data_IF_862354927953
#
_entry.id   IF_862354927953
#
_cell.length_a   1.000
_cell.length_b   1.000
_cell.length_c   1.000
_cell.angle_alpha   90.00
_cell.angle_beta   90.00
_cell.angle_gamma   90.00
#
_symmetry.space_group_name_H-M   'P 1'
#
loop_
_entity.id
_entity.type
_entity.pdbx_description
1 polymer ?
#
# COMPACT_ATOMS: atom_id res chain seq x y z
N UNK A 1 -19.17 -5.21 15.30
CA UNK A 1 -18.69 -4.22 13.92
C UNK A 1 -17.22 -3.71 14.62
N UNK A 2 -15.39 -4.28 13.73
CA UNK A 2 -14.50 -3.93 14.00
C UNK A 2 -14.54 -2.33 13.36
N UNK A 3 -14.26 -1.61 14.64
CA UNK A 3 -13.85 -0.28 13.80
C UNK A 3 -13.14 0.51 12.82
N UNK A 4 -12.57 -0.40 12.57
CA UNK A 4 -11.55 -0.23 11.34
C UNK A 4 -11.69 -0.84 9.67
N UNK A 5 -13.14 -1.13 9.72
CA UNK A 5 -13.49 -1.64 8.54
C UNK A 5 -14.22 -0.47 7.65
N UNK A 6 -13.32 -0.10 6.53
CA UNK A 6 -14.04 1.20 5.86
C UNK A 6 -14.17 0.77 4.68
N UNK A 7 -15.28 0.01 4.51
CA UNK A 7 -16.45 -0.51 3.29
C UNK A 7 -16.00 0.47 1.91
N UNK A 8 -15.77 0.67 0.99
CA UNK A 8 -15.81 1.36 -0.34
C UNK A 8 -16.88 1.66 -0.26
N UNK A 9 -17.38 3.02 -0.05
CA UNK A 9 -18.98 3.49 -0.12
C UNK A 9 -19.46 3.36 -1.87
N UNK A 10 -19.99 2.49 -2.12
CA UNK A 10 -20.27 2.61 -3.21
C UNK A 10 -21.37 2.39 -3.65
N UNK A 11 -22.41 2.69 -1.94
CA UNK A 11 -23.80 2.63 -1.68
C UNK A 11 -23.92 4.52 -1.45
N UNK A 12 -24.77 4.95 -2.78
CA UNK A 12 -25.13 6.02 -3.08
C UNK A 12 -26.24 6.71 -2.59
N UNK A 13 -26.73 6.21 -1.81
CA UNK A 13 -27.82 6.02 -0.99
C UNK A 13 -28.09 6.88 0.25
N UNK A 14 -27.15 6.93 0.97
CA UNK A 14 -26.97 7.41 2.13
C UNK A 14 -25.50 8.31 2.82
N UNK A 15 -25.83 9.35 2.29
CA UNK A 15 -24.91 10.40 2.73
C UNK A 15 -23.18 10.56 2.23
N UNK A 16 -23.27 9.54 1.67
CA UNK A 16 -22.62 8.90 1.37
C UNK A 16 -21.14 9.68 0.57
N UNK A 17 -20.99 10.75 0.65
CA UNK A 17 -19.89 11.73 -0.44
C UNK A 17 -18.51 11.37 -0.04
N UNK A 18 -17.56 11.09 -0.44
CA UNK A 18 -16.01 10.50 -0.37
C UNK A 18 -15.82 12.09 0.53
N UNK A 19 -14.89 12.20 2.21
CA UNK A 19 -14.61 13.60 2.11
C UNK A 19 -13.71 14.19 1.34
N UNK A 20 -13.16 15.25 1.68
CA UNK A 20 -12.68 16.27 0.59
C UNK A 20 -11.26 16.28 1.39
N UNK A 21 -10.16 16.21 0.66
CA UNK A 21 -8.46 16.48 1.85
C UNK A 21 -8.44 17.50 2.46
N UNK A 22 -9.10 18.75 2.31
CA UNK A 22 -8.79 19.55 2.77
C UNK A 22 -9.80 19.02 4.11
N UNK A 23 -10.97 18.44 4.10
CA UNK A 23 -11.81 18.03 5.40
C UNK A 23 -11.07 17.37 6.19
N UNK A 24 -10.29 16.47 5.90
CA UNK A 24 -9.34 14.96 6.24
C UNK A 24 -7.70 16.21 6.92
N UNK A 25 -7.66 17.01 5.94
CA UNK A 25 -6.45 17.85 6.84
C UNK A 25 -6.94 18.78 8.08
N UNK A 26 -8.26 18.95 8.08
CA UNK A 26 -8.39 19.61 9.02
C UNK A 26 -8.88 19.45 10.82
N UNK A 27 -8.71 18.19 10.17
CA UNK A 27 -8.67 17.47 11.61
C UNK A 27 -7.56 17.31 12.23
N UNK A 28 -7.80 17.45 13.71
CA UNK A 28 -6.18 17.26 14.47
C UNK A 28 -5.92 15.79 14.77
N UNK A 29 -5.00 15.23 14.31
CA UNK A 29 -4.17 13.98 14.35
C UNK A 29 -3.97 13.45 16.05
N UNK A 30 -3.83 14.16 16.93
CA UNK A 30 -3.57 13.77 18.07
C UNK A 30 -5.16 13.80 18.93
N UNK A 31 -6.16 13.56 18.35
CA UNK A 31 -7.24 13.53 19.41
C UNK A 31 -7.95 12.66 18.24
N UNK A 32 -7.93 12.03 16.97
CA UNK A 32 -8.19 11.64 16.26
C UNK A 32 -7.98 10.15 16.10
N UNK A 33 -8.44 8.85 16.05
CA UNK A 33 -8.06 7.88 15.86
C UNK A 33 -7.76 7.42 14.09
N UNK A 34 -8.62 8.20 13.15
CA UNK A 34 -8.32 8.50 11.43
C UNK A 34 -7.34 8.68 11.49
N UNK A 35 -6.90 7.71 10.18
CA UNK A 35 -5.81 7.29 9.35
C UNK A 35 -6.03 7.42 8.05
N UNK A 36 -5.47 8.05 7.42
CA UNK A 36 -5.91 7.59 5.43
C UNK A 36 -4.63 8.30 4.85
N UNK A 37 -4.63 7.35 3.85
CA UNK A 37 -3.28 7.14 3.47
C UNK A 37 -3.78 8.19 1.64
N UNK A 38 -2.99 8.61 1.15
CA UNK A 38 -3.05 9.18 -0.06
C UNK A 38 -1.52 9.12 -0.82
N UNK A 39 -2.30 8.92 -1.94
CA UNK A 39 -1.25 8.62 -3.54
C UNK A 39 -1.60 9.91 -4.19
N UNK A 40 -0.22 10.76 -4.16
CA UNK A 40 -0.12 12.10 -4.79
C UNK A 40 1.60 12.06 -5.51
N UNK A 41 1.34 11.74 -6.51
CA UNK A 41 2.78 11.73 -7.30
C UNK A 41 2.85 13.25 -7.66
N UNK A 42 2.89 13.86 -7.19
CA UNK A 42 3.03 15.49 -7.30
C UNK A 42 3.53 15.68 -6.45
N UNK A 43 2.91 15.95 -5.21
CA UNK A 43 3.27 16.78 -4.42
C UNK A 43 4.10 15.93 -2.74
N UNK A 44 4.27 14.41 -3.36
CA UNK A 44 4.50 13.10 -2.51
C UNK A 44 5.95 13.40 -2.96
N UNK A 45 6.85 13.52 -2.35
CA UNK A 45 8.69 13.63 -2.93
C UNK A 45 9.67 12.08 -2.76
N UNK A 46 8.75 11.24 -1.47
CA UNK A 46 9.20 10.22 -1.58
C UNK A 46 8.59 9.21 -2.41
N UNK A 47 7.35 9.36 -2.98
CA UNK A 47 6.59 8.28 -4.10
C UNK A 47 7.81 8.74 -5.25
N UNK A 48 7.97 10.04 -5.40
CA UNK A 48 8.67 10.18 -6.80
C UNK A 48 9.99 9.62 -7.07
N UNK A 49 10.60 9.97 -5.68
CA UNK A 49 11.79 8.73 -5.69
C UNK A 49 11.68 7.16 -5.73
N UNK A 50 10.09 6.70 -5.35
CA UNK A 50 10.36 4.79 -5.80
C UNK A 50 9.90 5.01 -6.77
N UNK A 51 9.30 5.58 -7.25
CA UNK A 51 8.81 5.77 -8.84
C UNK A 51 9.88 6.09 -9.71
N UNK A 52 10.79 6.56 -9.63
CA UNK A 52 12.51 6.51 -10.37
C UNK A 52 13.06 5.75 -10.47
N UNK A 53 13.06 4.87 -8.92
CA UNK A 53 13.73 3.66 -8.85
C UNK A 53 12.68 2.60 -9.75
N UNK A 54 11.54 2.50 -9.70
CA UNK A 54 10.81 1.70 -10.66
C UNK A 54 10.77 1.77 -12.10
N UNK A 55 11.29 2.92 -12.50
CA UNK A 55 11.59 2.85 -14.02
C UNK A 55 13.12 2.77 -14.05
N UNK A 56 14.21 2.70 -13.24
CA UNK A 56 15.22 2.08 -13.23
C UNK A 56 15.21 0.39 -13.28
N UNK A 57 14.11 0.02 -12.45
CA UNK A 57 13.75 -1.38 -12.27
C UNK A 57 13.85 -1.75 -13.72
N UNK A 58 13.00 -1.00 -14.50
CA UNK A 58 12.48 -1.86 -15.67
C UNK A 58 13.49 -1.38 -17.09
N UNK A 59 14.20 -0.87 -16.74
CA UNK A 59 14.98 -0.57 -17.31
C UNK A 59 15.63 -1.66 -18.19
N UNK A 60 15.90 -1.92 -19.74
CA UNK A 60 16.31 -2.86 -20.21
C UNK A 60 16.19 -4.68 -19.36
N UNK A 61 15.03 -5.14 -19.35
CA UNK A 61 14.42 -5.76 -18.44
C UNK A 61 13.42 -6.17 -19.92
N UNK A 62 12.32 -7.32 -19.95
CA UNK A 62 11.72 -7.91 -20.84
C UNK A 62 10.80 -9.01 -19.77
N UNK A 63 11.19 -9.65 -18.70
CA UNK A 63 10.62 -10.41 -18.00
C UNK A 63 9.86 -9.49 -17.23
N UNK A 64 8.57 -9.55 -17.25
CA UNK A 64 7.78 -9.03 -16.41
C UNK A 64 7.78 -9.65 -14.98
N UNK A 65 8.30 -10.63 -14.78
CA UNK A 65 8.09 -11.74 -13.97
C UNK A 65 9.84 -11.35 -13.21
N UNK A 66 10.51 -10.92 -13.63
CA UNK A 66 11.96 -10.43 -12.80
C UNK A 66 11.25 -9.11 -12.53
N UNK A 67 11.01 -7.62 -13.42
CA UNK A 67 10.13 -6.76 -12.64
C UNK A 67 9.32 -6.60 -11.32
N UNK A 68 8.13 -7.62 -11.64
CA UNK A 68 7.29 -7.41 -10.32
C UNK A 68 8.04 -7.82 -9.75
N UNK A 69 9.42 -8.83 -9.39
CA UNK A 69 9.74 -9.54 -8.12
C UNK A 69 10.82 -8.44 -7.33
N UNK A 70 11.59 -8.05 -8.37
CA UNK A 70 12.29 -6.65 -7.79
C UNK A 70 11.46 -5.23 -7.35
N UNK A 71 10.38 -5.09 -7.91
CA UNK A 71 9.10 -4.06 -7.15
C UNK A 71 8.64 -4.09 -6.03
N UNK A 72 8.29 -5.76 -5.92
CA UNK A 72 7.96 -6.27 -4.55
C UNK A 72 9.02 -6.09 -3.51
N UNK A 73 10.30 -6.55 -3.90
CA UNK A 73 11.73 -6.21 -3.08
C UNK A 73 11.09 -4.38 -2.31
N UNK A 74 11.61 -3.95 -3.40
CA UNK A 74 11.52 -2.21 -3.21
C UNK A 74 10.16 -1.99 -2.30
N UNK A 75 8.76 -2.39 -1.80
CA UNK A 75 7.60 -2.27 -1.36
C UNK A 75 8.03 -2.37 -0.54
N UNK A 76 8.89 -3.75 -0.10
CA UNK A 76 8.75 -4.65 0.74
C UNK A 76 9.94 -3.85 1.68
N UNK A 77 10.94 -3.63 1.18
CA UNK A 77 12.23 -2.80 1.84
C UNK A 77 11.64 -1.69 2.64
N UNK A 78 10.78 -0.84 1.62
CA UNK A 78 10.43 0.35 2.21
C UNK A 78 9.36 0.70 2.95
N UNK A 79 7.94 -0.72 3.01
CA UNK A 79 7.37 -0.57 4.40
C UNK A 79 7.56 -1.68 5.41
N UNK A 80 8.93 -1.74 5.82
CA UNK A 80 9.37 -2.58 7.17
C UNK A 80 9.77 -3.99 6.99
N UNK A 81 10.03 -4.04 5.55
CA UNK A 81 10.71 -5.29 5.18
C UNK A 81 9.70 -6.52 4.95
N UNK A 82 10.62 -7.53 4.66
CA UNK A 82 9.51 -8.71 4.79
C UNK A 82 9.42 -9.25 6.35
N UNK A 83 8.08 -9.68 6.42
CA UNK A 83 7.52 -10.00 8.15
C UNK A 83 7.62 -11.93 7.72
N UNK A 84 7.96 -12.44 8.81
CA UNK A 84 7.86 -13.82 8.97
C UNK A 84 6.23 -14.03 9.36
N UNK A 85 5.44 -14.91 8.96
CA UNK A 85 4.14 -15.49 9.30
C UNK A 85 3.96 -15.63 11.04
N UNK A 86 5.23 -15.53 11.52
CA UNK A 86 4.73 -15.68 12.62
C UNK A 86 4.95 -14.10 13.69
N UNK A 87 5.24 -13.52 13.25
CA UNK A 87 5.58 -11.88 13.64
C UNK A 87 4.56 -11.05 13.07
N UNK A 88 3.25 -11.78 12.43
CA UNK A 88 2.51 -10.81 12.14
C UNK A 88 1.70 -9.51 13.50
N UNK A 89 1.97 -10.50 14.75
CA UNK A 89 1.47 -9.58 15.74
C UNK A 89 2.59 -8.56 16.09
N UNK A 90 3.46 -8.30 15.81
CA UNK A 90 4.29 -7.50 15.79
C UNK A 90 4.06 -5.91 15.15
N UNK A 91 3.57 -6.20 14.05
CA UNK A 91 2.98 -5.34 12.74
C UNK A 91 2.33 -4.04 13.45
N UNK A 92 1.13 -4.83 14.12
CA UNK A 92 0.06 -3.74 14.63
C UNK A 92 0.83 -2.62 15.45
N UNK A 93 1.51 -2.99 16.50
CA UNK A 93 2.29 -1.87 17.36
C UNK A 93 3.31 -1.18 16.52
N UNK A 94 3.95 -1.84 15.88
CA UNK A 94 4.91 -1.18 14.73
C UNK A 94 4.18 -0.06 14.02
N UNK A 95 3.18 -0.69 13.45
CA UNK A 95 1.89 0.44 12.43
C UNK A 95 1.77 1.61 13.20
N UNK A 96 1.20 1.74 14.86
CA UNK A 96 0.45 2.65 15.48
C UNK A 96 1.49 3.71 15.54
N UNK A 97 2.72 2.71 15.99
CA UNK A 97 3.63 3.82 16.71
C UNK A 97 4.65 5.09 15.24
N UNK A 98 4.84 4.00 14.20
CA UNK A 98 4.89 4.42 12.64
C UNK A 98 4.27 5.78 12.36
N UNK A 99 2.74 5.49 12.40
CA UNK A 99 1.69 6.31 11.98
C UNK A 99 1.64 7.38 12.65
N UNK A 100 1.34 6.72 14.10
CA UNK A 100 1.37 8.28 15.48
C UNK A 100 2.30 9.10 15.41
N UNK A 101 4.07 8.75 15.12
CA UNK A 101 4.95 9.73 14.37
C UNK A 101 4.85 10.63 13.55
N UNK A 102 4.15 10.05 12.26
CA UNK A 102 4.27 10.36 11.10
C UNK A 102 2.61 11.59 11.01
N UNK A 103 2.10 11.00 11.61
CA UNK A 103 0.63 12.16 12.11
C UNK A 103 0.78 13.28 12.89
N UNK A 104 1.85 13.43 13.90
CA UNK A 104 2.51 14.28 14.45
C UNK A 104 3.70 15.22 13.77
N UNK A 105 4.55 14.67 13.06
CA UNK A 105 5.17 14.90 12.56
C UNK A 105 4.82 16.05 11.20
N UNK A 106 3.81 15.56 10.83
CA UNK A 106 3.22 16.14 9.56
C UNK A 106 2.20 16.75 10.00
N UNK A 107 1.39 17.07 10.97
CA UNK A 107 0.57 17.79 11.15
C UNK A 107 -0.69 17.35 10.70
N UNK A 108 -1.09 16.12 10.27
CA UNK A 108 -2.54 15.58 9.80
C UNK A 108 -2.77 14.49 9.80
N UNK A 109 -3.97 14.24 9.72
CA UNK A 109 -3.90 12.36 9.84
C UNK A 109 -4.12 11.78 8.08
N UNK A 110 -3.88 12.89 7.34
CA UNK A 110 -3.85 12.52 5.83
C UNK A 110 -2.38 12.33 5.22
N UNK A 111 -1.33 11.00 5.06
CA UNK A 111 -0.47 10.33 5.02
C UNK A 111 -0.18 9.72 3.97
N UNK A 112 0.91 10.78 3.35
CA UNK A 112 1.70 10.32 2.09
C UNK A 112 1.95 8.79 2.14
N UNK A 113 1.69 8.10 0.94
CA UNK A 113 2.08 6.66 1.39
C UNK A 113 3.49 6.51 0.78
N UNK A 114 4.13 7.63 0.34
CA UNK A 114 5.64 7.53 0.28
C UNK A 114 6.35 7.71 1.58
N UNK A 115 5.73 8.59 2.25
CA UNK A 115 6.58 8.71 3.70
C UNK A 115 6.10 7.26 4.74
N UNK A 116 5.42 6.11 4.91
CA UNK A 116 5.07 4.99 5.14
C UNK A 116 6.51 4.56 5.26
N UNK A 117 6.80 4.05 6.69
CA UNK A 117 7.59 3.20 6.68
C UNK A 117 7.57 1.58 7.45
N UNK A 118 6.12 1.49 7.69
CA UNK A 118 5.53 0.61 7.92
C UNK A 118 4.53 0.80 6.94
N UNK A 119 3.85 -1.23 6.71
CA UNK A 119 2.31 -1.11 6.10
C UNK A 119 1.99 -2.21 5.95
N UNK A 120 0.77 -2.22 6.33
CA UNK A 120 -0.25 -3.63 5.74
C UNK A 120 -0.44 -3.88 4.63
N UNK A 121 -0.75 -5.42 4.20
CA UNK A 121 -0.86 -5.79 2.76
C UNK A 121 -1.87 -4.76 2.14
N UNK A 122 -2.84 -4.19 2.62
CA UNK A 122 -3.20 -2.91 1.79
C UNK A 122 -2.15 -1.60 1.34
N UNK A 123 -1.80 -1.85 2.14
CA UNK A 123 -0.53 0.06 1.82
C UNK A 123 0.23 -0.75 1.33
N UNK A 124 0.90 -1.71 1.08
CA UNK A 124 1.98 -2.73 0.52
C UNK A 124 1.30 -2.55 -1.10
N UNK A 125 0.17 -3.15 -1.31
CA UNK A 125 -0.80 -3.35 -2.65
C UNK A 125 -0.75 -2.24 -3.18
N UNK A 126 -0.93 -1.19 -2.65
CA UNK A 126 -1.43 0.40 -2.99
C UNK A 126 -0.12 1.10 -3.20
N UNK A 127 1.26 0.58 -3.01
CA UNK A 127 2.48 1.42 -3.59
C UNK A 127 2.68 0.54 -4.74
N UNK A 128 2.70 -1.09 -4.62
CA UNK A 128 2.80 -1.73 -5.49
C UNK A 128 2.66 -0.88 -6.86
N UNK A 129 1.00 -1.02 -7.03
CA UNK A 129 -0.20 -0.73 -7.99
C UNK A 129 0.54 0.54 -8.27
N UNK A 130 0.68 1.47 -7.87
CA UNK A 130 0.93 2.68 -8.18
C UNK A 130 2.82 2.99 -9.19
N UNK A 131 3.67 1.92 -8.39
CA UNK A 131 4.78 1.36 -8.78
C UNK A 131 4.76 0.96 -10.24
N UNK A 132 3.83 -0.15 -10.38
CA UNK A 132 3.31 -0.99 -11.78
C UNK A 132 3.07 -0.29 -12.08
N UNK A 133 1.78 1.13 -12.11
CA UNK A 133 1.12 1.58 -13.30
C UNK A 133 2.30 2.76 -14.03
N UNK A 134 3.04 3.30 -12.84
CA UNK A 134 3.99 4.39 -13.37
C UNK A 134 5.23 3.60 -14.70
N UNK A 135 5.07 2.32 -14.57
CA UNK A 135 6.00 1.61 -15.86
C UNK A 135 5.09 0.99 -16.56
N UNK A 136 4.02 1.00 -16.38
CA UNK A 136 3.05 0.63 -17.37
C UNK A 136 2.87 -1.26 -17.43
N UNK A 137 3.39 -1.83 -16.22
CA UNK A 137 3.22 -3.29 -15.52
C UNK A 137 1.87 -3.74 -15.18
N UNK A 138 1.46 -4.27 -16.09
CA UNK A 138 0.05 -4.87 -15.98
C UNK A 138 -0.26 -5.86 -14.35
N UNK A 139 -0.98 -5.04 -13.32
CA UNK A 139 -1.69 -5.95 -12.69
C UNK A 139 -2.86 -5.21 -11.95
N UNK A 140 -3.41 -5.52 -10.83
CA UNK A 140 -4.42 -5.25 -10.17
C UNK A 140 -4.36 -5.84 -8.70
N UNK A 141 -5.32 -4.46 -8.18
CA UNK A 141 -5.48 -5.44 -6.38
C UNK A 141 -6.57 -6.00 -6.56
N UNK A 142 -6.43 -7.36 -5.53
CA UNK A 142 -7.55 -8.32 -5.14
C UNK A 142 -7.75 -8.08 -3.97
N UNK A 143 -9.15 -8.48 -3.55
CA UNK A 143 -9.13 -9.05 -1.91
C UNK A 143 -9.11 -9.97 -1.76
N UNK A 144 -8.37 -10.77 -0.41
CA UNK A 144 -7.89 -11.76 0.44
C UNK A 144 -6.07 -11.31 0.04
N UNK A 145 -5.51 -11.81 1.42
CA UNK A 145 -3.90 -12.22 1.28
C UNK A 145 -3.94 -13.41 2.32
N UNK A 146 -2.61 -14.10 1.79
CA UNK A 146 -2.67 -15.37 1.87
C UNK A 146 -2.48 -15.27 3.94
N UNK A 147 -1.50 -14.64 4.04
CA UNK A 147 -0.61 -14.28 5.35
C UNK A 147 -1.64 -13.60 6.31
N UNK A 148 -2.92 -12.56 5.65
CA UNK A 148 -3.22 -11.83 6.70
C UNK A 148 -4.81 -12.47 6.89
N UNK A 149 -5.05 -12.61 8.34
CA UNK A 149 -6.60 -12.86 8.58
C UNK A 149 -7.30 -11.78 8.96
N UNK A 150 -6.55 -10.53 8.74
CA UNK A 150 -8.05 -9.23 8.46
C UNK A 150 -8.99 -9.37 7.83
N UNK A 151 -10.00 -8.91 7.78
CA UNK A 151 -11.08 -8.87 6.89
C UNK A 151 -10.61 -7.95 5.65
N UNK A 152 -10.06 -6.91 5.73
CA UNK A 152 -9.71 -6.08 4.73
C UNK A 152 -8.05 -6.60 4.06
N UNK A 153 -8.17 -8.07 4.06
CA UNK A 153 -6.94 -8.22 3.36
C UNK A 153 -6.33 -8.21 1.93
N UNK A 154 -5.52 -7.55 1.47
CA UNK A 154 -5.47 -7.75 0.15
C UNK A 154 -4.26 -7.77 -0.38
N UNK A 155 -3.89 -8.24 -1.69
CA UNK A 155 -3.03 -8.41 -2.61
C UNK A 155 -2.63 -8.17 -4.06
N UNK A 156 -1.74 -8.20 -4.53
CA UNK A 156 -1.54 -7.49 -6.20
C UNK A 156 -1.75 -8.79 -7.19
N UNK A 157 -2.40 -9.06 -8.18
CA UNK A 157 -1.98 -9.73 -9.23
C UNK A 157 -1.41 -9.66 -10.15
N UNK A 158 -0.13 -9.54 -10.37
CA UNK A 158 0.51 -9.42 -11.79
C UNK A 158 0.33 -10.22 -13.05
N UNK A 159 -0.20 -9.90 -14.14
CA UNK A 159 -0.45 -10.38 -14.90
C UNK A 159 1.02 -10.51 -15.86
N UNK A 160 1.25 -11.78 -16.54
CA UNK A 160 2.82 -12.07 -17.53
C UNK A 160 2.52 -13.33 -18.22
N UNK A 161 2.94 -12.76 -19.45
CA UNK A 161 2.95 -13.78 -20.74
C UNK A 161 0.90 -13.56 -20.86
N UNK A 162 0.59 -14.52 -21.85
CA UNK A 162 -0.60 -15.24 -22.22
C UNK A 162 -1.02 -15.80 -21.05
N UNK A 163 -2.09 -15.21 -19.93
CA UNK A 163 -2.91 -15.78 -18.92
C UNK A 163 -2.29 -16.21 -17.87
N UNK A 164 -0.93 -16.13 -17.70
CA UNK A 164 -0.10 -16.57 -16.29
C UNK A 164 -0.30 -14.93 -15.30
N UNK A 165 -0.92 -15.85 -13.85
CA UNK A 165 -0.90 -14.26 -13.14
C UNK A 165 -0.68 -15.13 -11.64
N UNK A 166 0.92 -13.66 -11.63
CA UNK A 166 1.69 -14.44 -10.19
C UNK A 166 0.60 -13.30 -8.87
N UNK A 167 0.63 -13.72 -8.03
CA UNK A 167 -0.06 -13.23 -6.72
C UNK A 167 1.50 -12.76 -5.86
N UNK A 168 1.28 -11.20 -5.25
CA UNK A 168 2.48 -10.57 -4.63
C UNK A 168 1.50 -10.69 -3.64
N UNK A 169 1.67 -11.54 -2.66
CA UNK A 169 1.56 -11.04 -1.05
C UNK A 169 2.94 -10.66 -0.57
N UNK A 170 2.80 -9.15 -0.52
CA UNK A 170 4.03 -7.98 -0.21
C UNK A 170 4.39 -8.68 0.80
N UNK A 171 3.65 -9.04 2.09
CA UNK A 171 3.99 -9.05 3.20
C UNK A 171 5.29 -10.35 3.32
N UNK A 172 4.90 -11.29 2.93
CA UNK A 172 6.30 -12.48 2.74
C UNK A 172 7.00 -13.04 2.09
N UNK A 173 6.55 -13.25 0.84
CA UNK A 173 7.55 -13.96 -0.48
C UNK A 173 6.11 -13.99 -2.00
N UNK A 174 7.28 -13.22 -3.08
CA UNK A 174 6.53 -14.05 -4.26
C UNK A 174 5.75 -15.52 -4.54
N UNK A 175 4.64 -16.02 -4.57
CA UNK A 175 4.38 -16.85 -4.63
C UNK A 175 3.61 -17.40 -6.23
N UNK A 176 3.40 -18.27 -7.03
CA UNK A 176 3.22 -18.66 -8.17
C UNK A 176 1.75 -19.19 -7.78
N UNK A 177 0.15 -18.87 -8.66
CA UNK A 177 -0.88 -19.28 -8.16
C UNK A 177 -1.23 -20.25 -9.45
#
# INVERSE_FOLDING_TARGET
MDPFIWTLCNDLHDGGRVPTIESLKAVNPTDSAIEVVIVDKVADYDLRQLISMAIDVSLNRTDSKEIATRLAAVVSTKMGGSVAATEEHELGPRWRDSVGFLKISSGSVVLPIGKLSVGFCCHRALLFKTLADSINLPCRIVKGCKYCKAGAATSCLVRFGHDRLLVLDAVVKMGVL
#
